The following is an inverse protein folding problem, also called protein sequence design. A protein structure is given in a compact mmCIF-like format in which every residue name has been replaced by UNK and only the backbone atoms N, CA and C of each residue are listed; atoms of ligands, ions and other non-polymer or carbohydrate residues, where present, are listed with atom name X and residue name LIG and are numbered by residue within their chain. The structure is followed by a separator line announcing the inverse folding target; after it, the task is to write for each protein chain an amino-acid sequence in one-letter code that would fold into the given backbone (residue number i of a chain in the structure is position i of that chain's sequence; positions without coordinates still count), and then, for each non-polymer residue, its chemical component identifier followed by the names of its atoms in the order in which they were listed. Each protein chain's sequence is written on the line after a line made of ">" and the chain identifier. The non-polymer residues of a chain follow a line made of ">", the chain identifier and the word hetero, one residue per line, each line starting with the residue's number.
data_IF_130589112035
#
_entry.id   IF_130589112035
#
_cell.length_a   1.000
_cell.length_b   1.000
_cell.length_c   1.000
_cell.angle_alpha   90.00
_cell.angle_beta   90.00
_cell.angle_gamma   90.00
#
_symmetry.space_group_name_H-M   'P 1'
#
loop_
_entity.id
_entity.type
_entity.pdbx_description
1 polymer ?
#
# COMPACT_ATOMS: atom_id res chain seq x y z
N UNK A 1 9.78 2.54 2.45
CA UNK A 1 10.13 1.21 2.68
C UNK A 1 9.36 0.58 2.92
N UNK A 2 8.98 -0.63 2.14
CA UNK A 2 7.68 -1.31 2.51
C UNK A 2 8.43 -3.01 2.68
N UNK A 3 7.71 -3.61 3.77
CA UNK A 3 7.82 -5.25 4.14
C UNK A 3 7.13 -5.60 3.94
N UNK A 4 7.19 -7.35 4.02
CA UNK A 4 6.18 -8.73 4.29
C UNK A 4 6.57 -9.21 4.90
N UNK A 5 5.54 -9.16 6.09
CA UNK A 5 5.56 -10.57 7.09
C UNK A 5 4.51 -11.80 6.94
N UNK A 6 4.76 -13.15 6.82
CA UNK A 6 3.78 -13.87 7.15
C UNK A 6 3.30 -14.26 8.68
N UNK A 7 2.34 -13.99 9.05
CA UNK A 7 1.73 -13.62 10.40
C UNK A 7 1.59 -15.43 10.98
N UNK A 8 1.38 -15.97 9.79
CA UNK A 8 1.26 -17.85 10.66
C UNK A 8 2.63 -18.25 10.98
N UNK A 9 3.31 -18.37 10.50
CA UNK A 9 4.92 -18.45 10.63
C UNK A 9 5.59 -17.39 11.51
N UNK A 10 5.25 -16.10 11.65
CA UNK A 10 6.39 -15.52 11.93
C UNK A 10 7.14 -14.77 11.14
N UNK A 11 7.57 -15.08 10.10
CA UNK A 11 8.58 -15.26 9.19
C UNK A 11 8.37 -14.41 8.08
N UNK A 12 9.61 -13.18 8.08
CA UNK A 12 10.44 -12.43 6.89
C UNK A 12 10.10 -12.78 5.39
N UNK A 13 9.15 -11.92 4.48
CA UNK A 13 9.12 -12.59 3.19
C UNK A 13 9.89 -11.52 2.52
N UNK A 14 10.19 -10.72 2.40
CA UNK A 14 10.25 -9.59 1.70
C UNK A 14 10.34 -8.11 2.03
N UNK A 15 11.42 -7.37 1.32
CA UNK A 15 11.33 -6.28 1.38
C UNK A 15 11.29 -5.35 0.29
N UNK A 16 11.50 -4.35 0.52
CA UNK A 16 11.34 -3.19 -1.23
C UNK A 16 11.53 -2.09 -0.42
N UNK A 17 12.83 -1.27 -0.65
CA UNK A 17 13.18 0.04 -0.44
C UNK A 17 12.65 1.02 -1.43
N UNK A 18 11.04 2.62 -0.97
CA UNK A 18 10.56 2.82 -1.85
C UNK A 18 11.40 3.95 -1.79
N UNK A 19 11.47 3.88 -3.34
CA UNK A 19 12.56 5.02 -4.22
C UNK A 19 11.70 6.38 -4.07
N UNK A 20 11.82 7.19 -3.15
CA UNK A 20 10.85 8.60 -2.68
C UNK A 20 11.85 8.95 -2.43
N UNK A 21 12.31 10.41 -3.06
CA UNK A 21 13.30 11.32 -2.41
C UNK A 21 13.14 11.75 -1.17
N UNK A 22 12.34 12.00 -0.48
CA UNK A 22 11.79 12.59 0.90
C UNK A 22 11.55 11.88 1.88
N UNK A 23 12.00 11.96 3.15
CA UNK A 23 11.67 11.57 4.37
C UNK A 23 10.32 10.85 4.41
N UNK A 24 9.76 9.73 4.30
CA UNK A 24 8.59 9.21 4.49
C UNK A 24 7.79 9.45 5.75
N UNK A 25 7.79 10.45 5.91
CA UNK A 25 6.48 11.02 7.38
C UNK A 25 5.07 11.35 6.78
N UNK A 26 4.26 11.44 7.76
CA UNK A 26 3.25 11.80 7.24
C UNK A 26 2.35 10.79 6.17
N UNK A 27 2.89 9.83 5.84
CA UNK A 27 2.15 8.83 5.00
C UNK A 27 1.47 8.35 5.20
N UNK A 28 -0.02 8.42 3.94
CA UNK A 28 -1.18 7.81 4.27
C UNK A 28 -1.27 6.48 3.59
N UNK A 29 -1.40 5.04 4.31
CA UNK A 29 -1.84 4.20 3.56
C UNK A 29 -3.30 3.67 3.04
N UNK A 30 -3.35 3.57 2.15
CA UNK A 30 -5.14 3.13 1.89
C UNK A 30 -5.21 1.91 1.17
N UNK A 31 -5.69 0.69 1.91
CA UNK A 31 -6.15 -0.46 1.14
C UNK A 31 -7.16 -0.37 0.21
N UNK A 32 -7.05 -0.47 -1.02
CA UNK A 32 -8.22 -0.65 -2.06
C UNK A 32 -8.74 -1.67 -2.06
N UNK A 33 -9.49 -1.87 -1.27
CA UNK A 33 -10.54 -2.73 -1.03
C UNK A 33 -11.89 -2.55 -2.05
N UNK A 34 -11.40 -3.22 -3.71
CA UNK A 34 -12.75 -3.19 -3.74
C UNK A 34 -13.87 -4.03 -3.53
N UNK A 35 -13.62 -5.21 -2.54
CA UNK A 35 -14.71 -6.07 -2.12
C UNK A 35 -14.20 -6.39 -0.80
N UNK A 36 -14.15 -6.19 0.62
CA UNK A 36 -13.66 -6.20 1.72
C UNK A 36 -14.64 -7.45 1.81
N UNK A 37 -15.80 -7.88 1.86
CA UNK A 37 -16.32 -9.10 2.06
C UNK A 37 -16.26 -10.23 1.45
N UNK A 38 -16.11 -9.78 0.17
CA UNK A 38 -16.26 -11.22 -1.09
C UNK A 38 -14.82 -12.28 -0.82
N UNK A 39 -13.65 -10.98 -0.28
CA UNK A 39 -11.93 -11.64 0.33
C UNK A 39 -11.98 -12.50 1.50
N UNK A 40 -12.97 -12.17 2.65
CA UNK A 40 -13.28 -12.91 3.78
C UNK A 40 -13.85 -14.29 3.88
N UNK A 41 -15.04 -13.98 2.74
CA UNK A 41 -15.68 -15.19 2.42
C UNK A 41 -15.27 -15.87 0.94
N UNK A 42 -14.05 -15.89 0.17
CA UNK A 42 -13.36 -16.60 -0.44
C UNK A 42 -12.44 -17.50 0.14
N UNK A 43 -11.69 -16.90 1.00
CA UNK A 43 -11.25 -17.79 2.28
C UNK A 43 -11.69 -19.47 2.31
N UNK A 44 -12.95 -19.61 2.65
CA UNK A 44 -13.81 -20.86 2.73
C UNK A 44 -14.59 -21.60 1.62
N UNK A 45 -14.20 -21.43 0.33
CA UNK A 45 -14.52 -22.05 -0.60
C UNK A 45 -13.16 -21.84 -1.74
N UNK A 46 -12.47 -23.32 -2.17
CA UNK A 46 -11.07 -23.17 -2.49
C UNK A 46 -11.22 -23.26 -3.69
N UNK A 47 -10.41 -21.79 -3.85
CA UNK A 47 -9.67 -21.84 -5.31
C UNK A 47 -8.73 -20.64 -5.15
N UNK A 48 -7.38 -21.00 -5.08
CA UNK A 48 -6.12 -19.75 -5.08
C UNK A 48 -6.63 -18.86 -5.90
N UNK A 49 -7.71 -18.21 -5.77
CA UNK A 49 -7.73 -16.51 -6.14
C UNK A 49 -6.85 -15.79 -6.42
N UNK A 50 -6.41 -15.92 -7.09
CA UNK A 50 -4.55 -14.99 -7.22
C UNK A 50 -5.09 -13.57 -6.12
N UNK A 51 -4.50 -13.20 -4.75
CA UNK A 51 -4.67 -12.57 -3.91
C UNK A 51 -3.35 -11.26 -4.03
N UNK A 52 -4.31 -10.54 -5.20
CA UNK A 52 -3.86 -9.15 -5.21
C UNK A 52 -4.11 -8.12 -4.76
N UNK A 53 -2.54 -7.73 -3.89
CA UNK A 53 -3.33 -6.55 -2.82
C UNK A 53 -2.92 -5.21 -3.95
N UNK A 54 -3.82 -4.42 -3.67
CA UNK A 54 -3.96 -3.24 -4.08
C UNK A 54 -3.70 -1.79 -2.84
N UNK A 55 -3.14 -0.90 -3.15
CA UNK A 55 -2.56 -0.12 -2.24
C UNK A 55 -2.33 1.02 -2.76
N UNK A 56 -2.82 2.03 -2.00
CA UNK A 56 -2.28 3.40 -2.75
C UNK A 56 -1.91 4.25 -1.22
N UNK A 57 -0.52 4.69 -1.88
CA UNK A 57 0.27 5.55 -0.40
C UNK A 57 0.08 7.04 -0.99
N UNK A 58 -0.03 7.88 0.51
CA UNK A 58 0.11 9.53 -0.13
C UNK A 58 1.03 10.14 0.75
N UNK A 59 1.97 10.68 0.42
CA UNK A 59 3.12 11.50 0.99
C UNK A 59 3.27 12.86 0.51
N UNK A 60 2.93 13.77 1.21
CA UNK A 60 2.78 15.58 0.35
C UNK A 60 2.22 15.42 -0.82
N UNK A 61 2.75 15.33 -1.93
CA UNK A 61 2.88 15.64 -3.40
C UNK A 61 2.70 14.39 -4.10
N UNK A 62 3.51 13.12 -3.14
CA UNK A 62 3.87 11.78 -3.76
C UNK A 62 2.29 10.92 -3.77
N UNK A 63 1.74 10.65 -4.50
CA UNK A 63 0.68 9.48 -4.76
C UNK A 63 1.58 8.79 -5.61
N UNK A 64 1.26 7.28 -5.11
CA UNK A 64 1.87 5.60 -5.53
C UNK A 64 0.97 4.89 -5.42
N UNK A 65 0.65 3.75 -6.53
CA UNK A 65 -0.63 2.78 -6.47
C UNK A 65 0.51 1.46 -6.29
N UNK A 66 0.61 0.83 -5.16
CA UNK A 66 1.38 -0.55 -4.95
C UNK A 66 0.36 -1.51 -5.02
N UNK A 67 1.04 -2.46 -5.93
CA UNK A 67 0.35 -4.08 -5.97
C UNK A 67 1.18 -4.73 -5.72
N UNK A 68 0.37 -6.15 -4.81
CA UNK A 68 1.29 -7.06 -4.44
C UNK A 68 0.45 -8.40 -5.06
N UNK A 69 1.90 -9.07 -5.32
CA UNK A 69 1.48 -10.66 -5.71
C UNK A 69 1.85 -11.45 -4.45
N UNK A 70 0.86 -11.95 -3.82
CA UNK A 70 1.80 -13.41 -2.69
C UNK A 70 2.12 -14.40 -3.57
N UNK A 71 1.70 -14.67 -4.55
CA UNK A 71 2.42 -15.91 -4.92
C UNK A 71 3.92 -15.53 -5.94
N UNK A 72 4.10 -14.72 -6.57
CA UNK A 72 5.50 -14.92 -7.10
C UNK A 72 5.65 -13.66 -6.13
N UNK A 73 5.80 -12.89 -5.05
CA UNK A 73 6.42 -11.95 -4.42
C UNK A 73 6.46 -10.76 -4.87
N UNK A 74 5.78 -10.61 -5.99
CA UNK A 74 6.64 -9.21 -6.83
C UNK A 74 5.12 -8.29 -6.66
N UNK A 75 6.14 -6.79 -6.08
CA UNK A 75 5.78 -5.47 -6.17
C UNK A 75 5.52 -5.02 -7.37
N UNK A 76 4.49 -4.33 -7.83
CA UNK A 76 3.96 -2.98 -8.60
C UNK A 76 4.05 -1.61 -8.53
N UNK A 77 4.95 -1.06 -8.59
CA UNK A 77 4.51 0.82 -8.33
C UNK A 77 3.71 1.30 -9.66
N UNK A 78 3.51 2.02 -9.37
CA UNK A 78 2.31 3.28 -10.95
C UNK A 78 2.34 4.39 -9.52
N UNK A 79 2.78 5.56 -10.49
CA UNK A 79 2.98 7.01 -9.35
C UNK A 79 1.34 7.53 -10.35
N UNK A 80 0.95 7.97 -8.95
CA UNK A 80 -0.34 8.46 -9.09
C UNK A 80 -0.30 10.49 -9.20
N UNK A 81 -1.00 11.07 -10.02
CA UNK A 81 -1.31 12.36 -9.68
C UNK A 81 -1.65 12.48 -8.20
N UNK A 82 -1.16 13.81 -7.46
CA UNK A 82 -1.55 14.23 -6.23
C UNK A 82 -2.46 15.23 -6.35
N UNK A 83 -3.56 15.79 -6.37
CA UNK A 83 -4.62 16.93 -6.09
C UNK A 83 -3.93 17.94 -5.12
N UNK A 84 -4.10 18.91 -5.31
CA UNK A 84 -3.51 19.93 -4.45
C UNK A 84 -4.07 20.17 -3.47
N UNK A 85 -5.41 19.48 -2.84
CA UNK A 85 -5.99 19.85 -1.91
C UNK A 85 -5.75 18.38 -0.95
N UNK A 86 -5.56 17.39 -1.70
CA UNK A 86 -4.68 16.58 -0.89
C UNK A 86 -3.30 16.22 -0.39
N UNK A 87 -2.41 17.24 -1.00
CA UNK A 87 -1.10 17.98 -1.32
C UNK A 87 -1.10 19.14 0.03
N UNK A 88 -1.98 19.97 -0.15
CA UNK A 88 -1.84 21.08 1.17
C UNK A 88 -2.65 20.13 2.68
N UNK A 89 -3.46 19.61 2.64
CA UNK A 89 -3.75 18.73 3.67
C UNK A 89 -2.38 18.13 4.52
N UNK A 90 -1.43 17.21 4.10
CA UNK A 90 0.08 16.97 4.23
C UNK A 90 1.08 17.46 4.23
N UNK A 91 1.05 19.52 3.97
CA UNK A 91 1.61 19.93 4.26
C UNK A 91 1.21 21.16 5.74
N UNK A 92 -0.28 21.26 5.75
CA UNK A 92 -0.83 22.35 6.67
C UNK A 92 -0.74 21.68 7.77
N UNK A 93 -0.78 20.85 8.14
CA UNK A 93 -0.20 19.97 9.45
C UNK A 93 1.35 19.77 9.66
N UNK A 94 1.96 20.34 9.27
CA UNK A 94 3.75 20.79 9.43
C UNK A 94 3.36 21.61 10.21
N UNK A 95 2.54 22.80 10.10
CA UNK A 95 2.93 24.34 10.14
C UNK A 95 2.28 24.74 11.34
N UNK A 96 1.21 23.70 11.65
CA UNK A 96 0.55 23.61 13.22
C UNK A 96 1.55 22.81 14.27
N UNK A 97 2.35 22.26 14.36
CA UNK A 97 3.11 21.50 14.84
C UNK A 97 4.66 22.29 15.50
#
# INVERSE_FOLDING_TARGET
>A
NISVFDLNTFQFIKYHTLSTDYYIGRHCFVSTSENRQVQEMMKINQEKDKQNYQMLLFCRNTGLSIKYDDEDSIFQFHQLPVCDNISLFNIVFELYK
#
